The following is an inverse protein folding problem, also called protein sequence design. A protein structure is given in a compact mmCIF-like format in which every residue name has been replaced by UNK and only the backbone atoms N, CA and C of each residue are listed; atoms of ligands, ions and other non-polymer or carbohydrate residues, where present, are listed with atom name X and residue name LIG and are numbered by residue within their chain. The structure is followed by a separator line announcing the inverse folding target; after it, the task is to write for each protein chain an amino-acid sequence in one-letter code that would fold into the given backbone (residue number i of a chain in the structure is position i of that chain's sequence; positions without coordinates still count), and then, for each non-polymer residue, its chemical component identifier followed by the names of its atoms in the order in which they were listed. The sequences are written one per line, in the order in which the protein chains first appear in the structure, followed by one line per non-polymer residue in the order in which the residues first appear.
data_IF_153859914891
#
_entry.id   IF_153859914891
#
_cell.length_a   1.000
_cell.length_b   1.000
_cell.length_c   1.000
_cell.angle_alpha   90.00
_cell.angle_beta   90.00
_cell.angle_gamma   90.00
#
_symmetry.space_group_name_H-M   'P 1'
#
loop_
_entity.id
_entity.type
_entity.pdbx_description
1 polymer ?
#
# COMPACT_ATOMS: atom_id res chain seq x y z
N UNK A 1 -5.44 -8.06 -10.18
CA UNK A 1 -6.22 -6.74 -8.85
C UNK A 1 -6.40 -5.69 -9.03
N UNK A 2 -5.33 -5.33 -9.67
CA UNK A 2 -4.79 -3.49 -9.53
C UNK A 2 -6.71 -2.46 -9.85
N UNK A 3 -7.84 -3.18 -10.40
CA UNK A 3 -8.24 -2.26 -11.15
C UNK A 3 -9.56 -2.06 -9.79
N UNK A 4 -9.78 -2.88 -8.47
CA UNK A 4 -10.45 -2.67 -7.31
C UNK A 4 -10.29 -1.46 -7.31
N UNK A 5 -9.41 -0.73 -6.92
CA UNK A 5 -8.86 0.18 -5.81
C UNK A 5 -9.72 1.56 -6.60
N UNK A 6 -9.73 1.35 -7.97
CA UNK A 6 -10.09 2.81 -8.74
C UNK A 6 -11.70 2.95 -8.46
N UNK A 7 -12.12 2.54 -7.51
CA UNK A 7 -13.93 2.55 -7.95
C UNK A 7 -14.56 2.28 -6.45
N UNK A 8 -13.66 2.58 -5.26
CA UNK A 8 -14.03 2.77 -4.05
C UNK A 8 -14.62 4.22 -3.65
N UNK A 9 -15.84 4.03 -3.36
CA UNK A 9 -16.61 4.84 -3.13
C UNK A 9 -15.97 6.04 -1.29
N UNK A 10 -15.83 7.41 -1.41
CA UNK A 10 -14.88 8.13 -0.18
C UNK A 10 -15.47 7.74 0.98
N UNK A 11 -15.84 6.91 1.33
CA UNK A 11 -16.60 6.34 2.73
C UNK A 11 -16.22 4.87 3.25
N UNK A 12 -15.94 3.89 1.88
CA UNK A 12 -15.31 2.97 2.96
C UNK A 12 -14.40 2.68 3.38
N UNK A 13 -14.23 2.37 4.88
CA UNK A 13 -13.37 1.85 5.81
C UNK A 13 -12.26 0.75 5.46
N UNK A 14 -12.03 0.65 3.93
CA UNK A 14 -11.31 -0.07 3.45
C UNK A 14 -9.73 0.43 3.58
N UNK A 15 -8.59 -0.01 4.10
CA UNK A 15 -7.11 0.54 4.26
C UNK A 15 -6.74 0.32 2.73
N UNK A 16 -7.11 0.91 1.26
CA UNK A 16 -6.32 1.34 0.31
C UNK A 16 -5.00 1.01 0.83
N UNK A 17 -4.32 1.94 1.34
CA UNK A 17 -2.70 1.83 1.54
C UNK A 17 -2.37 0.41 2.02
N UNK A 18 -2.86 -0.73 2.30
CA UNK A 18 -2.80 -2.30 2.48
C UNK A 18 -2.41 -2.54 1.01
N UNK A 19 -2.49 -2.22 0.20
CA UNK A 19 -2.54 -2.82 -1.19
C UNK A 19 -1.21 -2.41 -2.08
N UNK A 20 -0.50 -3.41 -2.29
CA UNK A 20 1.05 -2.84 -3.12
C UNK A 20 0.50 -4.07 -3.77
N UNK A 21 1.55 -4.16 -4.88
CA UNK A 21 1.87 -4.68 -6.04
C UNK A 21 2.34 -6.06 -5.67
N UNK A 22 2.61 -7.26 -6.56
CA UNK A 22 2.42 -8.43 -6.64
C UNK A 22 4.08 -8.36 -5.85
N UNK A 23 5.19 -7.38 -6.17
CA UNK A 23 6.39 -7.61 -6.17
C UNK A 23 6.68 -6.74 -4.33
N UNK A 24 5.45 -6.27 -3.66
CA UNK A 24 6.14 -5.84 -2.40
C UNK A 24 5.83 -4.33 -2.90
N UNK A 25 5.65 -3.40 -4.15
CA UNK A 25 5.84 -1.96 -4.12
C UNK A 25 4.33 -1.60 -4.06
N UNK A 26 4.84 -0.08 -3.73
CA UNK A 26 3.65 0.87 -4.01
C UNK A 26 3.87 1.11 -5.26
N UNK A 27 2.05 1.19 -5.97
CA UNK A 27 2.16 1.09 -7.35
C UNK A 27 1.50 1.80 -7.64
N UNK A 28 1.50 3.64 -7.07
CA UNK A 28 1.80 4.70 -7.16
C UNK A 28 3.26 5.24 -7.60
N UNK A 29 3.57 6.61 -8.31
CA UNK A 29 4.64 6.72 -8.23
C UNK A 29 5.65 7.29 -7.51
N UNK A 30 7.30 6.99 -7.18
CA UNK A 30 7.66 7.30 -6.54
C UNK A 30 7.41 9.26 -6.66
N UNK A 31 7.39 9.90 -5.54
CA UNK A 31 7.21 11.46 -5.05
C UNK A 31 6.02 11.64 -5.78
N UNK A 32 5.05 11.12 -5.82
CA UNK A 32 3.73 11.50 -5.44
C UNK A 32 2.87 11.12 -4.33
N UNK A 33 2.29 12.40 -4.10
CA UNK A 33 1.25 12.51 -2.61
C UNK A 33 1.03 11.32 -2.08
N UNK A 34 0.33 10.53 -3.10
CA UNK A 34 -0.11 9.41 -2.79
C UNK A 34 0.45 8.41 -2.43
N UNK A 35 1.99 8.48 -3.15
CA UNK A 35 2.98 7.39 -2.89
C UNK A 35 3.50 7.68 -1.28
N UNK A 36 3.55 9.12 -1.12
CA UNK A 36 3.99 9.29 0.46
C UNK A 36 2.97 9.12 1.70
N UNK A 37 1.54 9.23 1.13
CA UNK A 37 0.44 9.22 2.41
C UNK A 37 0.55 7.56 2.45
N UNK A 38 0.37 6.36 1.32
CA UNK A 38 0.40 5.16 1.33
C UNK A 38 1.41 4.71 2.50
N UNK A 39 3.11 4.96 2.19
CA UNK A 39 3.84 4.95 2.96
C UNK A 39 3.43 5.48 4.46
N UNK A 40 3.20 6.29 4.91
CA UNK A 40 3.42 7.35 5.82
C UNK A 40 2.56 6.11 6.61
N UNK A 41 0.49 5.78 5.96
CA UNK A 41 -0.14 5.05 6.36
C UNK A 41 0.75 3.76 7.20
N UNK A 42 1.45 2.82 5.86
CA UNK A 42 1.64 1.35 6.26
C UNK A 42 2.94 1.70 7.09
N UNK A 43 3.74 2.84 7.43
CA UNK A 43 4.83 2.86 8.57
C UNK A 43 4.21 2.98 9.98
N UNK A 44 2.83 3.34 9.85
CA UNK A 44 2.02 3.66 11.10
C UNK A 44 1.30 2.71 11.23
N UNK A 45 1.06 1.51 10.59
CA UNK A 45 0.79 0.39 10.87
C UNK A 45 1.81 -0.53 11.41
N UNK A 46 3.16 -0.24 11.36
CA UNK A 46 4.48 -0.80 11.72
C UNK A 46 5.00 -1.82 10.64
N UNK A 47 4.30 -1.61 9.04
CA UNK A 47 4.71 -2.61 8.20
C UNK A 47 6.23 -1.75 7.97
N UNK A 48 7.30 -2.54 7.62
CA UNK A 48 8.55 -2.33 7.27
C UNK A 48 8.94 -2.62 5.97
N UNK A 49 9.96 -1.38 5.54
CA UNK A 49 10.16 -0.91 4.30
C UNK A 49 11.97 -1.78 4.18
N UNK A 50 11.73 -2.77 3.16
CA UNK A 50 13.14 -2.59 2.55
C UNK A 50 13.64 -2.21 1.56
N UNK A 51 13.80 -0.54 1.72
CA UNK A 51 14.31 0.26 0.26
C UNK A 51 12.67 0.90 -0.20
N UNK A 52 12.19 0.10 -0.90
CA UNK A 52 11.22 0.47 -1.87
C UNK A 52 10.53 -0.44 -2.40
N UNK A 53 10.37 -1.97 -1.25
CA UNK A 53 9.89 -3.18 -0.84
C UNK A 53 9.39 -3.65 0.31
N UNK A 54 8.02 -3.96 0.25
CA UNK A 54 7.16 -4.19 1.64
C UNK A 54 7.82 -5.70 1.25
N UNK A 55 8.55 -6.21 2.94
CA UNK A 55 8.93 -7.56 3.07
C UNK A 55 7.18 -8.42 3.05
N UNK A 56 6.36 -9.12 2.25
CA UNK A 56 5.43 -9.21 1.43
C UNK A 56 5.51 -10.72 2.35
N UNK A 57 6.58 -11.18 3.03
CA UNK A 57 6.57 -12.79 3.46
C UNK A 57 6.47 -12.31 5.10
N UNK A 58 6.21 -11.37 5.44
CA UNK A 58 6.16 -10.87 7.27
C UNK A 58 4.39 -10.12 7.28
N UNK A 59 4.22 -9.79 6.39
CA UNK A 59 2.89 -9.16 6.18
C UNK A 59 1.90 -9.69 4.76
N UNK A 60 1.84 -11.15 4.91
CA UNK A 60 0.58 -11.25 4.26
C UNK A 60 -0.35 -11.76 4.75
N UNK A 61 -1.36 -11.72 4.56
CA UNK A 61 -2.73 -11.57 4.88
C UNK A 61 -3.04 -13.21 4.80
N UNK A 62 -3.07 -14.39 5.84
CA UNK A 62 -3.07 -15.71 5.61
C UNK A 62 -4.99 -16.02 5.11
#
# INVERSE_FOLDING_TARGET
VGRLLKVMPEGSSIPWHRVVNSQGKISFPEGSNKHFEQRQKLLSEGVTFNKAKINMRLHQWD
#
